data_IF_100300879767
#
_entry.id   IF_100300879767
#
_cell.length_a   1.000
_cell.length_b   1.000
_cell.length_c   1.000
_cell.angle_alpha   90.00
_cell.angle_beta   90.00
_cell.angle_gamma   90.00
#
_symmetry.space_group_name_H-M   'P 1'
#
loop_
_entity.id
_entity.type
_entity.pdbx_description
1 polymer ?
#
# COMPACT_ATOMS: atom_id res chain seq x y z
N UNK A 1 38.27 69.85 59.37
CA UNK A 1 37.55 69.98 58.73
C UNK A 1 37.89 70.62 57.37
N UNK A 2 37.62 68.98 56.20
CA UNK A 2 36.68 68.62 55.42
C UNK A 2 36.53 69.63 55.06
N UNK A 3 36.89 69.15 53.27
CA UNK A 3 36.17 70.00 52.11
C UNK A 3 36.95 68.95 50.31
N UNK A 4 36.92 68.02 50.38
CA UNK A 4 37.47 67.40 49.17
C UNK A 4 36.77 65.74 49.00
N UNK A 5 35.49 65.44 49.58
CA UNK A 5 35.02 63.90 49.78
C UNK A 5 33.96 63.82 49.00
N UNK A 6 33.03 65.05 48.86
CA UNK A 6 31.69 65.32 48.72
C UNK A 6 31.68 65.82 46.95
N UNK A 7 31.97 65.41 46.30
CA UNK A 7 31.72 65.48 44.79
C UNK A 7 32.42 64.24 43.79
N UNK A 8 31.97 62.84 44.57
CA UNK A 8 31.78 61.56 43.40
C UNK A 8 30.42 61.50 43.96
N UNK A 9 29.81 62.24 42.92
CA UNK A 9 28.43 62.03 42.65
C UNK A 9 28.53 60.85 41.61
N UNK A 10 28.22 59.37 41.65
CA UNK A 10 28.21 58.60 41.05
C UNK A 10 28.19 59.11 39.47
N UNK A 11 29.33 59.05 39.25
CA UNK A 11 29.86 58.85 37.62
C UNK A 11 28.84 57.49 37.19
N UNK A 12 27.76 57.44 36.14
CA UNK A 12 27.63 56.46 35.43
C UNK A 12 28.49 55.91 34.61
N UNK A 13 29.13 54.65 35.17
CA UNK A 13 29.92 53.81 34.45
C UNK A 13 29.56 53.38 33.02
N UNK A 14 30.04 52.75 32.21
CA UNK A 14 29.83 52.09 31.03
C UNK A 14 28.98 53.25 29.88
N UNK A 15 29.53 54.48 29.95
CA UNK A 15 28.90 55.60 29.48
C UNK A 15 30.17 55.98 28.54
N UNK A 16 29.85 57.26 27.98
CA UNK A 16 31.18 58.19 27.10
C UNK A 16 31.19 59.27 28.25
N UNK A 17 30.38 59.60 29.33
CA UNK A 17 30.60 60.77 29.80
C UNK A 17 31.40 60.30 31.14
N UNK A 18 31.09 58.66 31.59
CA UNK A 18 31.96 58.12 32.40
C UNK A 18 33.41 57.60 31.86
N UNK A 19 33.73 57.57 30.62
CA UNK A 19 34.72 57.96 30.34
C UNK A 19 35.62 59.14 30.10
N UNK A 20 35.02 59.96 29.85
CA UNK A 20 35.40 61.70 29.95
C UNK A 20 35.74 62.39 31.45
N UNK A 21 34.79 61.55 32.76
CA UNK A 21 35.03 61.77 34.05
C UNK A 21 36.69 61.27 34.22
N UNK A 22 37.25 60.48 33.60
CA UNK A 22 37.82 59.84 33.98
C UNK A 22 38.52 58.13 34.33
N UNK A 23 37.35 57.32 33.89
CA UNK A 23 36.66 55.89 33.88
C UNK A 23 37.74 55.83 32.83
N UNK A 24 38.93 54.80 33.30
CA UNK A 24 39.55 54.42 31.75
C UNK A 24 39.56 52.80 31.66
N UNK A 25 39.35 52.23 33.19
CA UNK A 25 39.30 51.10 33.35
C UNK A 25 38.32 49.65 32.70
N UNK A 26 39.28 48.53 32.09
CA UNK A 26 38.85 47.53 31.80
C UNK A 26 37.09 47.17 32.39
N UNK A 27 36.10 46.48 31.97
CA UNK A 27 35.00 45.91 32.83
C UNK A 27 35.45 45.41 33.87
N UNK A 28 36.32 44.97 34.52
CA UNK A 28 36.33 44.49 35.58
C UNK A 28 36.35 45.28 36.62
N UNK A 29 37.28 46.51 36.44
CA UNK A 29 37.86 47.49 37.16
C UNK A 29 36.54 48.89 36.73
N UNK A 30 35.76 48.74 36.20
CA UNK A 30 35.00 49.75 35.62
C UNK A 30 33.47 49.33 36.66
N UNK A 31 33.04 48.13 36.57
CA UNK A 31 32.10 47.48 37.24
C UNK A 31 30.65 47.56 36.26
N UNK A 32 31.02 48.06 35.48
CA UNK A 32 29.74 48.11 34.37
C UNK A 32 29.68 47.06 33.47
N UNK A 33 28.66 46.78 32.70
CA UNK A 33 28.30 45.62 32.01
C UNK A 33 29.54 45.77 30.59
N UNK A 34 29.30 46.85 30.24
CA UNK A 34 30.52 47.31 28.78
C UNK A 34 31.37 48.45 29.65
N UNK A 35 32.52 48.48 29.58
CA UNK A 35 33.83 49.66 29.82
C UNK A 35 33.77 50.58 29.45
N UNK A 36 33.70 51.85 30.32
CA UNK A 36 33.75 53.03 29.59
C UNK A 36 34.88 53.22 28.40
N UNK A 37 35.69 52.32 28.20
CA UNK A 37 36.49 52.95 27.49
C UNK A 37 36.25 51.72 26.14
N UNK A 38 35.74 50.53 26.22
CA UNK A 38 34.93 50.25 25.00
C UNK A 38 34.26 51.00 24.63
N UNK A 39 32.86 51.59 25.75
CA UNK A 39 31.96 52.64 24.65
C UNK A 39 32.82 53.44 24.17
N UNK A 40 33.59 54.31 24.40
CA UNK A 40 34.42 55.80 24.08
C UNK A 40 35.42 55.35 22.73
N UNK A 41 35.69 54.11 22.53
CA UNK A 41 36.23 53.34 21.44
C UNK A 41 35.35 53.21 20.35
N UNK A 42 34.11 52.60 20.51
CA UNK A 42 33.05 52.20 20.00
C UNK A 42 32.49 53.92 19.28
N UNK A 43 32.26 54.38 20.47
CA UNK A 43 31.78 55.85 20.15
C UNK A 43 32.71 56.57 19.17
N UNK A 44 33.69 56.63 18.95
CA UNK A 44 34.37 57.35 18.03
C UNK A 44 34.58 56.24 16.59
N UNK A 45 34.66 55.37 16.39
CA UNK A 45 34.51 54.56 15.61
C UNK A 45 33.44 54.45 14.70
N UNK A 46 32.26 53.63 15.79
CA UNK A 46 31.28 53.31 14.88
C UNK A 46 30.37 54.36 14.80
N UNK A 47 29.84 54.68 14.00
CA UNK A 47 28.73 55.53 13.43
C UNK A 47 27.28 54.92 13.97
N UNK A 48 26.98 53.97 13.94
CA UNK A 48 26.33 53.18 14.11
C UNK A 48 25.68 53.25 15.36
N UNK A 49 26.38 53.16 16.51
CA UNK A 49 26.60 52.84 17.65
C UNK A 49 26.48 54.34 18.11
N UNK A 50 27.46 55.32 17.81
CA UNK A 50 27.39 56.55 18.22
C UNK A 50 25.84 57.08 18.01
N UNK A 51 25.46 57.17 16.82
CA UNK A 51 23.81 57.66 16.40
C UNK A 51 22.84 57.05 17.48
N UNK A 52 23.05 55.77 17.98
CA UNK A 52 22.14 55.15 19.35
C UNK A 52 22.29 55.85 20.26
N UNK A 53 24.01 56.14 20.42
CA UNK A 53 23.95 56.38 22.00
C UNK A 53 23.54 58.21 21.85
N UNK A 54 23.65 58.62 21.06
CA UNK A 54 23.22 60.43 20.73
C UNK A 54 21.60 60.61 20.82
N UNK A 55 20.86 59.11 20.32
CA UNK A 55 19.41 59.22 20.68
C UNK A 55 18.83 58.94 21.68
N UNK A 56 20.05 58.79 23.31
CA UNK A 56 19.44 58.34 24.10
C UNK A 56 19.64 56.92 24.93
N UNK A 57 19.80 56.06 23.77
CA UNK A 57 19.72 55.00 24.17
C UNK A 57 20.94 54.43 24.97
N UNK A 58 21.04 53.36 26.21
CA UNK A 58 22.14 52.80 27.03
C UNK A 58 22.88 51.94 26.29
N UNK A 59 24.30 52.40 25.82
CA UNK A 59 25.11 51.47 25.20
C UNK A 59 25.31 49.90 26.01
N UNK A 60 24.77 49.83 27.07
CA UNK A 60 24.74 47.79 27.83
C UNK A 60 23.87 47.56 26.95
N UNK A 61 22.81 48.00 26.38
CA UNK A 61 22.17 47.51 25.61
C UNK A 61 22.29 47.23 24.08
N UNK A 62 23.20 48.34 23.92
CA UNK A 62 23.06 48.01 22.17
C UNK A 62 24.50 46.79 22.09
N UNK A 63 25.13 46.88 22.72
CA UNK A 63 26.14 45.99 23.15
C UNK A 63 25.62 44.55 23.20
N UNK A 64 24.07 44.77 24.28
CA UNK A 64 23.76 43.08 24.42
C UNK A 64 22.79 43.11 23.19
N UNK A 65 22.42 43.82 22.44
CA UNK A 65 21.35 43.26 20.90
C UNK A 65 22.32 42.94 20.11
N UNK A 66 24.03 43.27 19.88
CA UNK A 66 24.41 43.16 18.81
C UNK A 66 25.00 41.79 19.09
N UNK A 67 25.18 41.32 20.75
CA UNK A 67 25.81 40.10 21.10
C UNK A 67 24.69 39.35 21.06
N UNK A 68 23.69 38.88 21.09
CA UNK A 68 22.49 38.63 20.82
C UNK A 68 21.99 38.05 19.49
N UNK A 69 22.38 39.53 18.21
CA UNK A 69 22.41 39.18 17.13
C UNK A 69 23.62 37.77 16.72
N UNK A 70 24.15 38.60 16.78
CA UNK A 70 26.09 37.20 16.70
C UNK A 70 25.79 36.22 17.16
N UNK A 71 24.69 36.09 18.20
CA UNK A 71 24.94 34.59 18.50
C UNK A 71 23.91 33.94 17.64
N UNK A 72 22.90 34.70 17.19
CA UNK A 72 21.54 34.40 16.85
C UNK A 72 22.15 33.69 15.41
N UNK A 73 23.28 34.81 14.68
CA UNK A 73 24.05 34.42 13.44
C UNK A 73 24.59 33.71 13.18
N UNK A 74 25.69 33.23 14.69
CA UNK A 74 26.32 31.87 15.24
C UNK A 74 25.02 30.33 14.67
N UNK A 75 24.19 30.44 15.81
CA UNK A 75 23.35 29.33 15.55
C UNK A 75 22.82 29.37 14.39
N UNK A 76 22.29 30.10 13.67
CA UNK A 76 21.90 29.64 12.13
C UNK A 76 23.23 29.12 11.13
N UNK A 77 24.49 29.59 11.83
CA UNK A 77 25.45 28.86 11.01
C UNK A 77 26.19 27.24 11.19
N UNK A 78 25.87 27.35 12.41
CA UNK A 78 25.65 25.68 12.95
C UNK A 78 25.00 25.08 12.30
N UNK A 79 23.02 25.27 12.57
CA UNK A 79 22.37 24.68 11.72
C UNK A 79 22.71 24.45 10.75
N UNK A 80 22.73 25.08 9.79
CA UNK A 80 23.08 25.11 8.18
C UNK A 80 24.27 24.08 8.06
N UNK A 81 25.46 24.71 8.27
CA UNK A 81 26.48 23.48 8.76
C UNK A 81 26.03 21.98 8.98
N UNK A 82 25.69 22.09 9.81
CA UNK A 82 24.78 20.90 10.53
C UNK A 82 24.48 20.25 9.01
N UNK A 83 23.34 20.62 8.90
CA UNK A 83 22.31 20.43 7.84
C UNK A 83 23.11 20.13 6.28
N UNK A 84 24.09 20.57 5.72
CA UNK A 84 25.19 20.94 4.97
C UNK A 84 25.85 19.60 4.99
N UNK A 85 26.41 19.07 6.23
CA UNK A 85 27.28 17.67 6.79
C UNK A 85 26.04 16.01 6.35
N UNK A 86 24.86 16.63 6.55
CA UNK A 86 24.31 15.35 7.10
C UNK A 86 23.54 15.12 4.98
N UNK A 87 23.48 16.36 4.47
CA UNK A 87 23.22 16.31 3.40
C UNK A 87 24.28 15.38 2.03
N UNK A 88 25.56 15.77 2.68
CA UNK A 88 26.69 15.52 2.25
C UNK A 88 26.72 13.92 2.54
N UNK A 89 26.26 13.16 3.59
CA UNK A 89 26.51 12.15 4.17
C UNK A 89 25.53 11.40 3.26
N UNK A 90 24.17 11.73 3.02
CA UNK A 90 23.17 11.14 2.13
C UNK A 90 23.84 10.52 0.76
N UNK A 91 24.22 11.77 -0.02
CA UNK A 91 24.77 12.01 -1.54
C UNK A 91 25.65 10.78 -1.52
N UNK A 92 26.68 10.72 -0.45
CA UNK A 92 27.60 9.78 -0.29
C UNK A 92 27.16 8.36 -0.47
N UNK A 93 26.38 8.08 0.53
CA UNK A 93 25.72 6.64 0.62
C UNK A 93 24.85 6.26 0.01
N UNK A 94 24.19 6.94 -1.48
CA UNK A 94 23.81 6.72 -2.36
C UNK A 94 24.17 6.35 -3.79
N UNK A 95 26.03 7.62 -3.68
CA UNK A 95 26.96 6.91 -4.32
C UNK A 95 27.29 5.84 -4.22
N UNK A 96 27.32 5.16 -3.22
CA UNK A 96 28.00 3.90 -2.71
C UNK A 96 26.78 2.83 -2.77
N UNK A 97 25.41 2.90 -2.82
CA UNK A 97 24.37 2.11 -2.78
C UNK A 97 24.55 1.66 -3.81
N UNK A 98 24.53 2.96 -5.15
CA UNK A 98 24.73 2.77 -6.63
C UNK A 98 25.43 2.33 -7.44
N UNK A 99 27.26 1.94 -6.59
CA UNK A 99 27.72 1.66 -6.62
C UNK A 99 27.97 0.16 -6.78
N UNK A 100 27.16 0.06 -5.61
CA UNK A 100 27.36 -1.51 -5.13
C UNK A 100 25.90 -2.44 -5.90
N UNK A 101 25.35 -1.54 -6.42
CA UNK A 101 24.15 -1.63 -7.39
C UNK A 101 24.71 -2.31 -9.06
N UNK A 102 25.68 -1.35 -9.22
CA UNK A 102 26.52 -1.05 -10.73
C UNK A 102 27.82 -2.97 -10.50
N UNK A 103 28.15 -2.88 -9.15
CA UNK A 103 28.76 -4.19 -9.45
C UNK A 103 28.25 -5.70 -8.79
N UNK A 104 26.67 -5.70 -8.53
CA UNK A 104 26.06 -6.75 -9.00
C UNK A 104 26.21 -7.71 -10.76
N UNK A 105 26.73 -8.81 -10.96
CA UNK A 105 27.04 -9.38 -12.04
C UNK A 105 25.84 -9.27 -12.54
N UNK A 106 25.69 -8.95 -14.00
CA UNK A 106 24.25 -8.79 -14.45
C UNK A 106 23.56 -10.46 -14.77
N UNK A 107 22.43 -10.01 -14.88
CA UNK A 107 21.43 -11.08 -15.26
C UNK A 107 22.11 -12.28 -16.55
N UNK A 108 22.76 -11.81 -17.28
CA UNK A 108 23.29 -12.69 -18.30
C UNK A 108 24.14 -13.38 -17.78
N UNK A 109 25.21 -12.71 -17.01
CA UNK A 109 26.58 -13.10 -16.13
C UNK A 109 25.88 -14.76 -15.47
N UNK A 110 24.95 -14.18 -14.60
CA UNK A 110 24.03 -15.16 -13.63
C UNK A 110 23.49 -16.00 -13.71
N UNK A 111 23.13 -16.51 -15.20
CA UNK A 111 22.38 -17.32 -15.51
C UNK A 111 22.60 -18.15 -16.78
N UNK A 112 23.83 -17.16 -17.49
CA UNK A 112 23.86 -17.52 -19.31
C UNK A 112 24.44 -18.99 -19.51
N UNK A 113 25.39 -19.81 -18.46
CA UNK A 113 26.13 -20.83 -18.32
C UNK A 113 24.61 -22.00 -18.51
N UNK A 114 23.47 -21.67 -17.53
CA UNK A 114 22.45 -22.30 -17.42
C UNK A 114 21.57 -22.29 -18.74
N UNK A 115 21.93 -21.21 -18.65
CA UNK A 115 20.42 -20.92 -20.84
C UNK A 115 21.36 -22.05 -21.55
N UNK A 116 22.96 -22.14 -21.45
CA UNK A 116 23.31 -22.45 -22.57
C UNK A 116 23.27 -24.26 -22.77
N UNK A 117 23.53 -24.39 -21.27
CA UNK A 117 23.31 -26.34 -20.83
C UNK A 117 21.77 -26.50 -20.83
N UNK A 118 21.03 -25.81 -20.60
CA UNK A 118 19.08 -25.95 -20.95
C UNK A 118 18.91 -26.02 -22.43
N UNK A 119 19.54 -25.15 -22.90
CA UNK A 119 19.21 -25.26 -24.68
C UNK A 119 19.94 -26.74 -25.56
N UNK A 120 20.52 -26.84 -24.89
CA UNK A 120 21.67 -27.97 -25.35
C UNK A 120 20.99 -28.91 -24.99
N UNK A 121 20.17 -29.42 -23.54
CA UNK A 121 19.42 -30.08 -23.45
C UNK A 121 18.16 -30.65 -23.84
N UNK A 122 17.29 -29.28 -24.80
CA UNK A 122 16.80 -29.55 -25.84
C UNK A 122 15.28 -29.01 -25.52
N UNK A 123 15.40 -27.72 -24.07
CA UNK A 123 14.41 -27.26 -23.63
C UNK A 123 14.15 -26.13 -23.81
N UNK A 124 12.41 -25.82 -23.70
CA UNK A 124 11.92 -24.89 -24.55
C UNK A 124 12.42 -23.24 -23.82
N UNK A 125 12.25 -22.33 -24.34
CA UNK A 125 12.34 -20.60 -23.79
C UNK A 125 11.00 -20.89 -22.62
N UNK A 126 10.23 -21.03 -22.41
CA UNK A 126 8.97 -21.47 -21.37
C UNK A 126 9.52 -22.36 -20.40
N UNK A 127 10.40 -23.64 -20.57
CA UNK A 127 10.61 -24.45 -19.60
C UNK A 127 12.33 -24.15 -18.92
N UNK A 128 12.93 -23.41 -19.77
CA UNK A 128 13.83 -22.88 -18.87
C UNK A 128 13.37 -21.30 -18.41
N UNK A 129 12.79 -20.88 -18.65
CA UNK A 129 12.15 -19.65 -17.35
C UNK A 129 11.62 -20.25 -16.46
N UNK A 130 10.78 -21.24 -16.30
CA UNK A 130 10.34 -21.92 -15.14
C UNK A 130 11.22 -22.46 -14.18
N UNK A 131 11.99 -23.53 -14.57
CA UNK A 131 13.39 -23.95 -14.69
C UNK A 131 14.17 -22.86 -13.36
N UNK A 132 14.31 -21.94 -14.04
CA UNK A 132 15.52 -20.96 -13.91
C UNK A 132 14.91 -19.82 -12.83
N UNK A 133 13.54 -19.66 -12.98
CA UNK A 133 12.61 -19.02 -11.86
C UNK A 133 12.68 -17.35 -12.15
N UNK A 134 13.01 -17.08 -13.98
CA UNK A 134 13.46 -15.93 -14.41
C UNK A 134 12.22 -15.64 -15.52
N UNK A 135 11.95 -14.65 -15.80
CA UNK A 135 10.72 -13.83 -17.13
C UNK A 135 10.93 -14.85 -18.41
N UNK A 136 10.35 -14.99 -19.09
CA UNK A 136 10.83 -15.42 -20.35
C UNK A 136 11.18 -14.06 -21.11
N UNK A 137 11.09 -13.21 -21.36
CA UNK A 137 11.79 -12.29 -22.05
C UNK A 137 13.38 -12.23 -21.52
N UNK A 138 13.83 -12.15 -20.24
CA UNK A 138 15.16 -12.26 -19.43
C UNK A 138 16.01 -13.64 -20.39
N UNK A 139 15.53 -14.77 -20.15
CA UNK A 139 16.01 -15.50 -20.81
C UNK A 139 16.21 -15.56 -22.50
N UNK A 140 14.97 -14.73 -23.07
CA UNK A 140 15.42 -14.39 -24.40
C UNK A 140 16.59 -13.62 -24.72
N UNK A 141 16.57 -12.45 -23.85
CA UNK A 141 17.79 -11.37 -24.14
C UNK A 141 18.87 -12.46 -23.60
N UNK A 142 19.23 -13.04 -22.66
CA UNK A 142 20.59 -13.68 -22.03
C UNK A 142 20.70 -14.68 -23.58
N UNK A 143 19.89 -15.37 -24.33
CA UNK A 143 20.06 -16.20 -25.63
C UNK A 143 20.86 -15.57 -26.94
N UNK A 144 20.39 -14.28 -26.91
CA UNK A 144 20.34 -13.12 -27.89
C UNK A 144 21.92 -12.66 -27.28
N UNK A 145 22.70 -12.02 -26.24
CA UNK A 145 23.37 -11.61 -25.31
C UNK A 145 24.71 -13.21 -26.05
N UNK A 146 24.45 -13.89 -25.77
CA UNK A 146 25.37 -15.49 -25.86
C UNK A 146 25.33 -15.95 -27.34
N UNK A 147 25.19 -15.09 -28.23
CA UNK A 147 25.28 -15.38 -29.88
C UNK A 147 24.22 -16.67 -30.08
N UNK A 148 23.35 -17.24 -29.55
CA UNK A 148 22.74 -18.02 -29.55
C UNK A 148 21.18 -18.29 -30.87
N UNK A 149 21.84 -18.22 -31.99
CA UNK A 149 20.83 -17.91 -33.44
C UNK A 149 20.08 -19.01 -34.10
N UNK A 150 18.45 -18.97 -33.30
CA UNK A 150 18.22 -19.65 -33.78
C UNK A 150 16.39 -19.68 -33.17
N UNK A 151 15.13 -19.90 -34.19
CA UNK A 151 14.06 -19.86 -33.35
C UNK A 151 14.22 -20.98 -32.01
N UNK A 152 13.32 -20.57 -31.12
CA UNK A 152 13.13 -21.36 -29.82
C UNK A 152 12.75 -22.92 -30.40
N UNK A 153 13.17 -24.31 -29.60
CA UNK A 153 12.45 -25.30 -30.26
C UNK A 153 10.75 -25.50 -30.42
N UNK A 154 10.80 -25.33 -31.73
CA UNK A 154 8.89 -25.17 -31.52
C UNK A 154 8.70 -26.80 -31.54
N UNK A 155 7.60 -27.11 -30.72
CA UNK A 155 6.59 -28.31 -30.09
C UNK A 155 6.67 -28.85 -31.50
N UNK A 156 7.66 -30.12 -31.31
CA UNK A 156 7.84 -31.31 -31.94
C UNK A 156 6.38 -31.92 -31.83
N UNK A 157 5.17 -31.64 -32.52
CA UNK A 157 4.18 -32.40 -32.44
C UNK A 157 4.16 -33.60 -33.93
N UNK A 158 4.24 -34.68 -33.08
CA UNK A 158 4.13 -36.06 -33.94
C UNK A 158 2.76 -35.79 -35.10
N UNK A 159 3.59 -36.13 -36.64
CA UNK A 159 2.53 -35.75 -37.23
C UNK A 159 1.45 -36.91 -37.33
N UNK A 160 2.05 -38.41 -37.33
CA UNK A 160 1.36 -39.82 -37.86
C UNK A 160 0.52 -39.55 -36.54
N UNK A 161 0.66 -39.26 -35.05
CA UNK A 161 0.27 -39.29 -34.15
C UNK A 161 -1.65 -38.62 -34.21
N UNK A 162 -1.34 -37.33 -35.03
CA UNK A 162 -2.14 -36.26 -35.43
C UNK A 162 -3.12 -36.48 -36.88
N UNK A 163 -2.33 -37.70 -37.33
CA UNK A 163 -3.01 -37.99 -38.51
C UNK A 163 -4.55 -39.50 -37.89
N UNK A 164 -3.74 -40.28 -37.20
CA UNK A 164 -4.07 -41.56 -36.62
C UNK A 164 -5.83 -41.22 -35.70
N UNK A 165 -5.12 -39.95 -34.98
CA UNK A 165 -6.34 -39.61 -34.36
C UNK A 165 -7.24 -38.97 -34.87
N UNK A 166 -7.51 -38.12 -36.28
CA UNK A 166 -8.48 -37.27 -37.10
C UNK A 166 -8.97 -38.89 -37.46
N UNK A 167 -8.12 -39.97 -37.91
CA UNK A 167 -8.72 -40.92 -38.74
C UNK A 167 -9.92 -41.42 -37.81
N UNK A 168 -9.09 -42.07 -36.51
CA UNK A 168 -10.30 -42.44 -35.69
C UNK A 168 -11.50 -41.16 -35.06
N UNK A 169 -11.66 -40.32 -36.15
CA UNK A 169 -13.08 -39.07 -35.45
C UNK A 169 -12.44 -38.19 -34.51
N UNK A 170 -11.24 -37.65 -34.15
CA UNK A 170 -11.34 -36.80 -33.12
C UNK A 170 -11.35 -35.44 -33.55
N UNK A 171 -12.11 -34.55 -32.93
CA UNK A 171 -11.94 -33.10 -33.33
C UNK A 171 -10.32 -32.26 -33.57
N UNK A 172 -9.97 -31.45 -34.20
CA UNK A 172 -9.08 -30.71 -34.03
C UNK A 172 -8.76 -30.21 -32.12
N UNK A 173 -9.54 -29.75 -31.98
CA UNK A 173 -9.99 -29.70 -30.44
C UNK A 173 -9.35 -30.82 -29.33
N UNK A 174 -9.90 -31.83 -29.49
CA UNK A 174 -10.08 -32.98 -28.88
C UNK A 174 -8.32 -33.84 -28.90
N UNK A 175 -8.15 -33.77 -30.05
CA UNK A 175 -6.61 -33.72 -30.55
C UNK A 175 -5.56 -32.80 -29.77
N UNK A 176 -6.12 -31.63 -29.73
CA UNK A 176 -5.05 -30.81 -29.45
C UNK A 176 -4.60 -30.78 -27.62
N UNK A 177 -5.92 -30.66 -26.97
CA UNK A 177 -6.31 -31.43 -25.78
C UNK A 177 -5.37 -32.26 -25.08
N UNK A 178 -5.79 -33.34 -26.08
CA UNK A 178 -4.68 -34.81 -25.90
C UNK A 178 -3.56 -34.72 -26.20
N UNK A 179 -2.92 -33.89 -26.60
CA UNK A 179 -1.30 -33.75 -27.24
C UNK A 179 -0.65 -32.52 -26.95
N UNK A 180 -1.85 -31.60 -25.61
CA UNK A 180 -0.54 -30.56 -24.60
C UNK A 180 -0.66 -29.62 -25.86
N UNK A 181 -1.22 -29.11 -26.90
CA UNK A 181 -0.53 -28.18 -28.14
C UNK A 181 -1.98 -27.16 -28.17
N UNK A 182 -1.62 -25.87 -28.90
CA UNK A 182 -2.63 -24.96 -29.29
C UNK A 182 -3.78 -25.64 -29.90
N UNK A 183 -4.84 -25.07 -30.68
CA UNK A 183 -5.79 -25.67 -31.73
C UNK A 183 -5.49 -25.38 -32.75
N UNK A 184 -4.64 -23.84 -32.96
CA UNK A 184 -4.26 -23.62 -34.06
C UNK A 184 -3.16 -24.78 -34.57
N UNK A 185 -2.35 -25.17 -34.01
CA UNK A 185 -1.07 -25.95 -34.57
C UNK A 185 -1.52 -27.55 -34.96
N UNK A 186 -2.56 -27.99 -34.38
CA UNK A 186 -3.47 -28.83 -34.92
C UNK A 186 -4.05 -28.90 -36.28
N UNK A 187 -5.01 -27.64 -36.52
CA UNK A 187 -5.04 -27.31 -37.51
C UNK A 187 -4.32 -26.91 -38.76
N UNK A 188 -3.46 -26.31 -38.14
CA UNK A 188 -2.36 -25.96 -39.50
C UNK A 188 -1.81 -27.36 -39.47
N UNK A 189 -1.29 -28.53 -38.57
CA UNK A 189 -0.88 -29.99 -39.22
C UNK A 189 -2.00 -30.08 -40.12
N UNK A 190 -3.05 -30.36 -39.64
CA UNK A 190 -4.27 -31.02 -40.89
C UNK A 190 -4.35 -30.21 -42.14
N UNK A 191 -4.23 -29.25 -41.98
CA UNK A 191 -4.43 -28.77 -43.40
C UNK A 191 -3.27 -28.66 -44.39
N UNK A 192 -2.24 -28.13 -43.55
CA UNK A 192 -1.11 -27.77 -44.32
C UNK A 192 -0.06 -29.15 -44.31
N UNK A 193 -0.15 -29.95 -43.59
CA UNK A 193 0.79 -31.33 -44.22
C UNK A 193 0.21 -32.69 -43.94
N UNK A 194 -1.03 -32.68 -43.61
CA UNK A 194 -1.26 -33.69 -44.02
C UNK A 194 -2.94 -33.77 -45.28
N UNK A 195 -3.29 -32.69 -45.61
CA UNK A 195 -4.05 -32.13 -46.46
C UNK A 195 -5.33 -33.14 -46.20
N UNK A 196 -5.92 -32.72 -44.93
CA UNK A 196 -7.12 -33.68 -44.66
C UNK A 196 -8.06 -32.70 -44.47
N UNK A 197 -9.31 -33.08 -45.11
CA UNK A 197 -10.76 -32.20 -44.82
C UNK A 197 -11.07 -32.24 -43.19
N UNK A 198 -11.68 -31.32 -42.92
CA UNK A 198 -12.68 -31.01 -41.46
C UNK A 198 -13.28 -32.00 -41.26
N UNK A 199 -13.57 -32.99 -40.10
CA UNK A 199 -14.39 -33.58 -39.78
C UNK A 199 -15.69 -33.04 -39.60
N UNK A 200 -16.85 -34.19 -40.60
CA UNK A 200 -18.18 -33.51 -40.39
C UNK A 200 -18.42 -33.02 -38.87
N UNK A 201 -19.54 -32.49 -38.88
CA UNK A 201 -19.69 -31.88 -37.08
C UNK A 201 -20.15 -32.91 -36.52
N UNK A 202 -21.18 -34.01 -36.89
CA UNK A 202 -21.56 -35.18 -36.75
C UNK A 202 -20.47 -36.06 -35.85
N UNK A 203 -19.28 -36.47 -36.60
CA UNK A 203 -18.38 -37.04 -36.08
C UNK A 203 -17.73 -36.31 -35.35
N UNK A 204 -16.92 -35.36 -35.40
CA UNK A 204 -16.61 -34.41 -34.27
C UNK A 204 -17.31 -34.52 -33.33
N UNK A 205 -18.77 -34.48 -33.06
CA UNK A 205 -18.98 -34.41 -31.68
C UNK A 205 -19.45 -36.01 -30.92
N UNK A 206 -19.04 -36.81 -31.40
CA UNK A 206 -18.94 -38.39 -30.93
C UNK A 206 -17.73 -37.88 -30.06
N UNK A 207 -16.88 -37.96 -29.97
CA UNK A 207 -15.68 -37.90 -29.62
C UNK A 207 -15.97 -36.69 -28.22
N UNK A 208 -16.37 -35.50 -28.38
CA UNK A 208 -16.59 -34.22 -28.42
C UNK A 208 -17.65 -34.49 -26.78
N UNK A 209 -16.78 -34.52 -25.23
CA UNK A 209 -17.86 -34.65 -23.54
C UNK A 209 -18.88 -34.05 -24.28
N UNK A 210 -20.14 -34.36 -23.83
CA UNK A 210 -21.20 -33.01 -23.55
C UNK A 210 -20.80 -32.44 -22.80
N UNK A 211 -21.45 -31.31 -22.58
CA UNK A 211 -21.29 -30.48 -21.39
C UNK A 211 -21.66 -31.08 -20.28
N UNK A 212 -23.34 -31.79 -20.40
CA UNK A 212 -23.63 -32.52 -19.17
C UNK A 212 -22.93 -33.83 -18.84
N UNK A 213 -22.29 -34.86 -19.65
CA UNK A 213 -21.26 -35.57 -19.20
C UNK A 213 -20.04 -35.12 -18.67
N UNK A 214 -19.70 -34.06 -18.63
CA UNK A 214 -18.29 -33.40 -17.98
C UNK A 214 -18.82 -32.80 -16.83
N UNK A 215 -20.09 -32.36 -17.04
CA UNK A 215 -20.74 -31.85 -15.66
C UNK A 215 -20.73 -33.23 -14.58
N UNK A 216 -21.37 -34.41 -15.22
CA UNK A 216 -21.42 -35.73 -14.60
C UNK A 216 -20.26 -36.26 -13.92
N UNK A 217 -19.04 -36.32 -14.57
CA UNK A 217 -18.07 -36.72 -14.22
C UNK A 217 -17.61 -36.00 -13.27
N UNK A 218 -17.34 -34.56 -13.20
CA UNK A 218 -17.20 -33.54 -12.14
C UNK A 218 -17.77 -33.74 -10.49
N UNK A 219 -19.45 -34.09 -11.16
CA UNK A 219 -20.44 -34.36 -9.21
C UNK A 219 -19.71 -36.14 -9.10
N UNK A 220 -19.13 -37.28 -9.94
CA UNK A 220 -19.08 -38.28 -9.73
C UNK A 220 -17.52 -37.95 -8.45
N UNK A 221 -16.27 -36.91 -9.11
CA UNK A 221 -15.38 -36.96 -8.87
C UNK A 221 -15.33 -36.07 -7.39
N UNK A 222 -16.20 -35.11 -7.35
CA UNK A 222 -16.56 -34.20 -6.03
C UNK A 222 -17.23 -34.98 -4.74
N UNK A 223 -18.24 -36.23 -5.63
CA UNK A 223 -19.07 -36.91 -4.33
C UNK A 223 -17.79 -38.25 -4.07
N UNK A 224 -16.90 -38.45 -4.84
CA UNK A 224 -15.62 -39.61 -4.12
C UNK A 224 -15.14 -38.68 -3.00
N UNK A 225 -15.07 -37.28 -3.18
CA UNK A 225 -14.00 -36.59 -2.34
C UNK A 225 -14.86 -36.66 -0.93
N UNK A 226 -16.30 -37.53 -0.48
CA UNK A 226 -17.18 -37.07 0.36
C UNK A 226 -17.46 -35.54 0.25
N UNK A 227 -18.00 -34.95 -0.51
CA UNK A 227 -18.66 -33.60 -0.49
C UNK A 227 -20.09 -34.03 -0.34
N UNK A 228 -20.77 -33.08 0.09
CA UNK A 228 -22.39 -32.81 0.11
C UNK A 228 -22.83 -32.64 -0.95
N UNK A 229 -23.90 -32.80 -1.41
CA UNK A 229 -25.04 -32.34 -2.58
C UNK A 229 -24.69 -30.49 -2.49
N UNK A 230 -25.10 -30.36 -1.37
CA UNK A 230 -25.00 -28.41 -1.17
C UNK A 230 -23.56 -28.49 -1.73
N UNK A 231 -22.39 -28.70 -0.94
CA UNK A 231 -20.83 -28.12 -1.07
C UNK A 231 -20.49 -28.37 -2.76
N UNK A 232 -21.17 -29.53 -3.30
CA UNK A 232 -20.87 -30.09 -4.65
C UNK A 232 -21.68 -28.72 -5.89
N UNK A 233 -22.85 -28.54 -5.04
CA UNK A 233 -23.26 -27.17 -5.98
C UNK A 233 -22.75 -25.80 -6.24
N UNK A 234 -22.57 -25.85 -4.99
CA UNK A 234 -21.81 -24.56 -4.71
C UNK A 234 -19.88 -24.31 -5.36
N UNK A 235 -19.48 -25.88 -5.41
CA UNK A 235 -18.41 -25.57 -6.32
C UNK A 235 -18.31 -25.69 -7.61
N UNK A 236 -19.76 -26.13 -7.86
CA UNK A 236 -20.15 -26.42 -9.78
C UNK A 236 -20.61 -24.89 -10.52
N UNK A 237 -20.97 -24.23 -9.21
CA UNK A 237 -21.88 -23.00 -9.58
C UNK A 237 -23.02 -23.27 -9.98
N UNK A 238 -24.02 -24.19 -9.79
CA UNK A 238 -24.96 -24.78 -9.90
C UNK A 238 -25.82 -24.59 -8.33
N UNK A 239 -27.15 -25.49 -9.07
CA UNK A 239 -28.57 -25.81 -8.29
C UNK A 239 -27.84 -27.24 -6.97
N UNK A 240 -28.38 -27.18 -5.75
CA UNK A 240 -28.40 -28.34 -5.06
C UNK A 240 -29.38 -29.31 -5.94
N UNK A 241 -30.52 -29.07 -6.56
CA UNK A 241 -31.13 -29.73 -6.68
C UNK A 241 -31.11 -30.27 -8.08
N UNK A 242 -29.84 -29.84 -8.75
CA UNK A 242 -29.22 -30.41 -10.20
C UNK A 242 -28.12 -31.46 -9.85
N UNK A 243 -27.94 -31.14 -8.53
CA UNK A 243 -26.84 -32.41 -7.95
C UNK A 243 -27.06 -33.56 -7.53
N UNK A 244 -28.23 -33.25 -7.06
CA UNK A 244 -28.93 -34.12 -6.59
C UNK A 244 -29.75 -35.18 -7.50
N UNK A 245 -30.21 -34.68 -8.56
CA UNK A 245 -30.74 -35.26 -9.55
C UNK A 245 -29.87 -36.05 -10.86
N UNK A 246 -28.69 -35.17 -10.60
CA UNK A 246 -27.41 -36.00 -11.25
C UNK A 246 -26.95 -37.09 -10.42
N UNK A 247 -27.24 -37.03 -9.10
CA UNK A 247 -26.12 -38.06 -7.99
C UNK A 247 -27.30 -39.28 -8.07
N UNK A 248 -28.48 -38.98 -8.33
CA UNK A 248 -29.87 -40.16 -8.19
C UNK A 248 -29.26 -40.60 -9.68
N UNK A 249 -29.76 -40.01 -10.80
CA UNK A 249 -29.31 -40.97 -12.18
C UNK A 249 -27.92 -41.32 -11.94
N UNK A 250 -27.28 -41.35 -11.43
CA UNK A 250 -26.27 -41.97 -11.28
C UNK A 250 -25.73 -43.09 -10.77
N UNK A 251 -26.70 -43.31 -9.68
CA UNK A 251 -26.75 -43.92 -8.35
C UNK A 251 -25.70 -44.21 -7.08
N UNK A 252 -25.59 -43.20 -7.44
CA UNK A 252 -24.52 -42.16 -6.42
C UNK A 252 -25.17 -42.50 -4.58
N UNK A 253 -24.63 -43.16 -3.93
CA UNK A 253 -25.13 -43.17 -2.18
C UNK A 253 -25.11 -41.64 -1.69
N UNK A 254 -26.11 -40.81 -0.74
CA UNK A 254 -26.33 -39.63 -0.15
C UNK A 254 -24.92 -39.79 0.76
N UNK A 255 -24.29 -38.75 0.31
CA UNK A 255 -22.91 -38.48 1.61
C UNK A 255 -23.58 -37.69 2.29
N UNK A 256 -24.36 -38.49 3.51
CA UNK A 256 -24.88 -37.80 4.59
C UNK A 256 -23.42 -36.90 5.38
N UNK A 257 -23.60 -35.81 5.62
CA UNK A 257 -23.32 -34.96 6.71
C UNK A 257 -23.67 -35.31 7.74
N UNK A 258 -22.82 -35.65 8.83
CA UNK A 258 -23.08 -36.11 9.76
C UNK A 258 -22.83 -34.85 10.70
N UNK A 259 -23.75 -33.87 10.35
CA UNK A 259 -24.12 -32.96 11.37
C UNK A 259 -25.90 -32.77 10.97
N UNK A 260 -26.52 -33.25 11.64
CA UNK A 260 -27.82 -32.86 12.37
C UNK A 260 -26.84 -31.98 13.67
N UNK A 261 -26.00 -30.49 13.68
CA UNK A 261 -25.86 -30.10 14.53
C UNK A 261 -27.08 -30.26 15.70
N UNK A 262 -27.16 -29.95 16.64
CA UNK A 262 -27.85 -30.05 17.63
C UNK A 262 -29.52 -29.15 17.47
N UNK A 263 -30.39 -29.82 17.10
CA UNK A 263 -31.66 -28.81 17.22
C UNK A 263 -31.61 -28.06 18.25
N UNK A 264 -31.11 -26.57 17.88
CA UNK A 264 -31.67 -25.54 18.32
C UNK A 264 -32.70 -25.71 18.29
N UNK A 265 -33.99 -25.22 19.60
CA UNK A 265 -35.68 -25.58 19.55
C UNK A 265 -35.48 -23.79 19.20
N UNK A 266 -36.25 -23.22 18.87
CA UNK A 266 -36.82 -22.17 18.02
C UNK A 266 -36.73 -21.41 19.54
N UNK A 267 -35.96 -20.55 19.84
CA UNK A 267 -36.09 -19.64 21.21
C UNK A 267 -37.21 -18.60 20.30
N UNK A 268 -38.72 -19.05 20.66
CA UNK A 268 -39.65 -18.01 20.85
C UNK A 268 -39.84 -17.37 22.25
N UNK A 269 -38.62 -16.54 22.49
CA UNK A 269 -38.77 -15.54 23.71
C UNK A 269 -39.13 -14.47 22.87
N UNK A 270 -40.50 -14.34 22.48
CA UNK A 270 -41.36 -13.27 22.57
C UNK A 270 -40.51 -12.03 23.28
N UNK A 271 -39.81 -10.86 23.23
CA UNK A 271 -38.80 -10.09 23.87
C UNK A 271 -40.47 -9.84 25.23
N UNK A 272 -40.17 -9.77 26.29
CA UNK A 272 -41.10 -9.33 26.68
C UNK A 272 -41.76 -7.59 27.17
N UNK A 273 -42.60 -7.21 26.73
CA UNK A 273 -42.94 -5.74 26.47
C UNK A 273 -42.73 -5.50 27.86
N UNK A 274 -41.60 -4.68 27.92
CA UNK A 274 -41.74 -3.63 28.92
C UNK A 274 -42.57 -2.65 28.79
N UNK A 275 -43.60 -2.91 30.11
CA UNK A 275 -44.43 -2.22 30.20
C UNK A 275 -44.16 -1.01 31.19
N UNK A 276 -43.42 0.13 29.91
CA UNK A 276 -43.16 1.30 30.43
C UNK A 276 -44.31 1.90 31.38
N UNK A 277 -44.07 2.51 32.51
CA UNK A 277 -44.98 2.91 33.35
C UNK A 277 -46.23 4.67 32.91
N UNK A 278 -46.99 4.15 32.90
CA UNK A 278 -47.94 5.66 32.36
C UNK A 278 -48.02 6.34 32.60
N UNK A 279 -46.98 6.87 33.40
CA UNK A 279 -46.48 8.32 33.77
C UNK A 279 -44.83 8.82 33.73
N UNK A 280 -44.39 7.87 32.81
CA UNK A 280 -43.12 8.64 32.16
C UNK A 280 -43.48 9.61 31.40
N UNK A 281 -42.71 10.99 31.42
CA UNK A 281 -42.85 12.28 30.79
C UNK A 281 -42.16 11.81 29.36
N UNK A 282 -42.55 10.99 28.50
CA UNK A 282 -41.80 10.44 27.06
C UNK A 282 -41.31 11.99 26.60
N UNK A 283 -40.09 12.46 26.65
CA UNK A 283 -39.66 13.85 25.31
C UNK A 283 -39.93 13.49 24.20
N UNK A 284 -40.99 14.06 23.73
CA UNK A 284 -41.02 13.99 22.22
C UNK A 284 -40.71 14.91 21.03
N UNK A 285 -40.63 13.85 20.00
CA UNK A 285 -39.46 14.89 19.31
C UNK A 285 -37.89 14.82 18.91
N UNK A 286 -37.34 13.84 20.04
CA UNK A 286 -35.80 13.34 20.13
C UNK A 286 -36.00 12.02 19.54
N UNK A 287 -34.80 11.43 19.28
CA UNK A 287 -34.46 9.82 19.24
C UNK A 287 -35.01 8.94 20.35
N UNK A 288 -34.80 9.61 21.72
CA UNK A 288 -35.15 9.28 22.71
C UNK A 288 -36.35 9.01 22.87
N UNK A 289 -37.81 9.87 22.81
CA UNK A 289 -38.48 9.74 22.33
C UNK A 289 -39.24 8.07 21.98
N UNK A 290 -38.29 8.12 20.38
CA UNK A 290 -38.42 6.76 19.58
C UNK A 290 -38.27 5.72 20.77
N UNK A 291 -37.32 5.41 21.39
CA UNK A 291 -36.67 4.56 21.84
C UNK A 291 -37.50 3.89 23.45
N UNK A 292 -38.25 5.07 23.98
CA UNK A 292 -39.16 5.06 25.19
C UNK A 292 -40.55 4.66 24.10
N UNK A 293 -40.50 3.80 23.08
CA UNK A 293 -41.81 3.61 22.45
C UNK A 293 -43.01 4.36 22.04
N UNK A 294 -42.40 5.54 21.79
CA UNK A 294 -43.13 6.66 21.00
C UNK A 294 -43.13 6.16 19.37
N UNK A 295 -44.35 5.79 18.59
CA UNK A 295 -43.60 4.94 17.14
C UNK A 295 -44.94 6.04 16.01
N UNK A 296 -44.64 7.35 16.59
CA UNK A 296 -45.01 8.52 15.56
C UNK A 296 -46.52 8.60 15.17
N UNK A 297 -47.50 7.23 15.38
CA UNK A 297 -48.84 8.02 15.00
C UNK A 297 -49.68 8.65 16.78
N UNK A 298 -49.82 9.54 16.85
CA UNK A 298 -50.46 10.54 17.47
C UNK A 298 -49.51 11.09 18.34
N UNK A 299 -47.59 11.39 17.71
CA UNK A 299 -47.23 11.81 18.26
C UNK A 299 -47.47 13.64 18.81
N UNK A 300 -47.28 14.19 19.97
CA UNK A 300 -47.37 15.58 19.51
C UNK A 300 -46.68 16.52 18.77
N UNK A 301 -45.20 16.07 18.79
CA UNK A 301 -44.42 17.03 18.71
C UNK A 301 -44.18 17.03 17.13
N UNK A 302 -43.09 18.19 16.60
CA UNK A 302 -43.23 18.22 15.53
C UNK A 302 -41.36 18.35 15.40
N UNK A 303 -40.48 17.90 14.70
CA UNK A 303 -40.63 16.66 14.09
C UNK A 303 -41.16 14.96 15.22
N UNK A 304 -41.86 14.40 14.87
CA UNK A 304 -42.43 13.45 15.11
C UNK A 304 -40.67 12.53 15.86
N UNK A 305 -40.76 11.82 17.02
CA UNK A 305 -39.72 10.88 17.11
C UNK A 305 -39.73 9.96 16.30
N UNK A 306 -40.14 9.40 15.36
CA UNK A 306 -40.02 8.43 14.15
C UNK A 306 -39.33 9.34 13.19
N UNK A 307 -39.28 10.52 13.14
CA UNK A 307 -39.07 11.30 11.73
C UNK A 307 -37.18 11.83 12.85
N UNK A 308 -37.45 12.39 13.97
CA UNK A 308 -36.34 12.72 14.99
C UNK A 308 -35.20 11.69 15.07
N UNK A 309 -35.61 10.71 15.13
CA UNK A 309 -34.71 9.27 15.16
C UNK A 309 -34.30 8.85 13.60
N UNK A 310 -35.56 9.48 12.64
CA UNK A 310 -34.84 8.90 11.06
C UNK A 310 -33.73 10.04 10.52
N UNK A 311 -33.75 11.46 10.98
CA UNK A 311 -32.66 12.90 10.91
C UNK A 311 -31.53 12.26 11.55
N UNK A 312 -31.62 11.78 13.09
CA UNK A 312 -29.95 11.40 13.61
C UNK A 312 -29.41 10.12 12.98
N UNK A 313 -30.02 9.45 12.59
CA UNK A 313 -29.39 8.16 11.52
C UNK A 313 -29.02 8.30 10.16
N UNK A 314 -29.72 9.47 9.73
CA UNK A 314 -28.72 10.15 8.47
C UNK A 314 -27.79 11.40 8.63
N UNK A 315 -27.73 12.10 10.00
CA UNK A 315 -26.66 12.53 10.11
C UNK A 315 -25.44 11.90 10.71
N UNK A 316 -25.79 10.63 11.22
CA UNK A 316 -24.65 9.83 11.53
C UNK A 316 -23.88 9.40 10.16
N UNK A 317 -24.76 9.03 9.36
CA UNK A 317 -24.21 8.46 7.96
C UNK A 317 -23.71 9.58 7.27
N UNK A 318 -23.96 10.64 7.51
CA UNK A 318 -23.25 11.76 7.04
C UNK A 318 -21.64 12.20 7.16
N UNK A 319 -21.77 11.96 8.81
CA UNK A 319 -20.38 11.89 9.44
C UNK A 319 -19.50 10.66 9.47
N UNK A 320 -19.97 9.72 9.22
CA UNK A 320 -19.41 8.23 8.78
C UNK A 320 -18.82 8.22 7.28
N UNK A 321 -19.11 8.71 6.36
CA UNK A 321 -18.73 8.97 5.00
C UNK A 321 -18.48 10.12 4.60
N UNK A 322 -17.40 11.08 5.29
CA UNK A 322 -17.43 12.42 4.96
C UNK A 322 -15.54 12.52 5.09
N UNK A 323 -15.14 11.61 4.80
CA UNK A 323 -13.35 11.08 4.87
C UNK A 323 -13.14 10.70 3.75
#
# INVERSE_FOLDING_TARGET
MSRTMEVLATVEHGTVDGYRAGCHGSTVSCGAAVSCTDVYIRYQGDWGFRKRVDAGENPADIVAEETAELEAIRERDKAANRKAKAAAARAEKERDERKARAAEPNLTERIGDDVRRLISEGKTVREIAAELKVAIASVTRTREALGIKGPPPRIIVDVAEVARLHAEGYSDTVIAQRMGVANSTISTIRREKLKLPRLSPKVARAHEESPRAARQRRIVELHGQGMTDQQIADELGTTRSAVYQARVRLNLPLNRARTRGPYKPRTTTRPERVELAPDADITHGTPDGYTAGCRGRGCPSTPTCTEAMLNAHRAARRQAGGE
#
